data_IF_711962232575
#
_entry.id   IF_711962232575
#
_cell.length_a   1.000
_cell.length_b   1.000
_cell.length_c   1.000
_cell.angle_alpha   90.00
_cell.angle_beta   90.00
_cell.angle_gamma   90.00
#
_symmetry.space_group_name_H-M   'P 1'
#
loop_
_entity.id
_entity.type
_entity.pdbx_description
1 polymer ?
#
# COMPACT_ATOMS: atom_id res chain seq x y z
N UNK A 1 37.03 4.20 51.42
CA UNK A 1 36.09 5.72 51.07
C UNK A 1 35.39 5.72 49.92
N UNK A 2 34.41 5.07 49.26
CA UNK A 2 32.87 5.33 49.80
C UNK A 2 32.13 5.56 48.66
N UNK A 3 31.68 4.38 47.60
CA UNK A 3 30.95 5.27 46.70
C UNK A 3 29.46 6.08 46.61
N UNK A 4 30.24 7.18 45.82
CA UNK A 4 28.89 8.22 45.41
C UNK A 4 28.29 7.77 44.20
N UNK A 5 27.73 6.60 44.07
CA UNK A 5 26.56 6.67 43.26
C UNK A 5 25.71 8.39 42.84
N UNK A 6 25.77 8.58 42.21
CA UNK A 6 24.88 9.74 41.67
C UNK A 6 23.72 9.91 41.95
N UNK A 7 22.38 10.12 43.18
CA UNK A 7 21.52 10.01 43.23
C UNK A 7 20.33 11.05 42.01
N UNK A 8 21.20 12.07 41.43
CA UNK A 8 20.74 12.99 40.70
C UNK A 8 19.95 12.42 39.38
N UNK A 9 20.24 11.08 39.14
CA UNK A 9 19.75 10.84 37.76
C UNK A 9 18.11 10.03 38.21
N UNK A 10 18.12 9.44 39.66
CA UNK A 10 16.74 8.82 40.00
C UNK A 10 15.88 9.95 40.77
N UNK A 11 16.26 10.86 41.37
CA UNK A 11 15.42 11.93 41.85
C UNK A 11 15.04 12.57 40.64
N UNK A 12 15.55 13.18 39.15
CA UNK A 12 15.06 13.61 38.36
C UNK A 12 13.72 12.95 37.78
N UNK A 13 14.19 11.30 37.35
CA UNK A 13 13.27 10.65 36.68
C UNK A 13 11.87 10.54 37.55
N UNK A 14 12.27 10.40 39.17
CA UNK A 14 10.69 10.13 39.57
C UNK A 14 9.75 11.90 40.05
N UNK A 15 10.34 12.99 39.93
CA UNK A 15 10.04 14.23 39.81
C UNK A 15 9.68 14.38 38.62
N UNK A 16 9.95 13.83 37.28
CA UNK A 16 9.48 13.83 35.88
C UNK A 16 8.04 12.95 35.97
N UNK A 17 7.84 11.75 36.29
CA UNK A 17 6.80 10.78 36.53
C UNK A 17 6.11 11.47 37.33
N UNK A 18 6.00 12.06 38.77
CA UNK A 18 5.36 12.84 39.64
C UNK A 18 4.61 14.33 38.77
N UNK A 19 5.14 14.56 37.71
CA UNK A 19 5.00 15.53 37.38
C UNK A 19 3.99 15.67 36.01
N UNK A 20 3.89 14.08 36.30
CA UNK A 20 2.78 13.40 35.42
C UNK A 20 3.71 13.22 33.86
N UNK A 21 4.61 13.19 33.67
CA UNK A 21 5.50 13.06 32.17
C UNK A 21 5.46 11.64 31.92
N UNK A 22 4.68 11.32 30.74
CA UNK A 22 4.27 9.86 30.16
C UNK A 22 5.89 9.72 30.05
N UNK A 23 6.30 8.62 29.86
CA UNK A 23 7.50 8.48 28.97
C UNK A 23 7.22 8.42 27.87
N UNK A 24 7.91 9.15 26.61
CA UNK A 24 7.58 8.73 25.40
C UNK A 24 7.87 7.73 24.33
N UNK A 25 7.83 6.41 24.96
CA UNK A 25 7.83 5.07 24.48
C UNK A 25 6.26 5.24 23.79
N UNK A 26 6.05 5.56 22.72
CA UNK A 26 4.79 5.04 22.25
C UNK A 26 4.68 2.94 22.33
N UNK A 27 3.42 2.82 23.24
CA UNK A 27 3.58 1.33 23.18
C UNK A 27 3.33 0.65 22.19
N UNK A 28 4.38 -0.17 21.82
CA UNK A 28 3.83 -0.91 20.62
C UNK A 28 2.07 -1.32 20.71
N UNK A 29 1.56 -1.19 19.78
CA UNK A 29 0.04 -1.62 19.81
C UNK A 29 0.24 -3.15 19.72
N UNK A 30 -0.56 -3.51 20.57
CA UNK A 30 -0.93 -4.91 20.87
C UNK A 30 -1.56 -6.15 19.65
N UNK A 31 -1.81 -5.14 19.15
CA UNK A 31 -2.27 -6.09 17.46
C UNK A 31 -2.36 -5.12 16.63
N UNK A 32 -2.27 -5.04 15.08
CA UNK A 32 -2.22 -4.29 14.06
C UNK A 32 -2.76 -5.45 13.39
N UNK A 33 -3.87 -4.96 12.09
CA UNK A 33 -4.90 -4.81 11.34
C UNK A 33 -4.36 -4.09 10.11
N UNK A 34 -4.29 -4.22 8.78
CA UNK A 34 -4.30 -3.58 7.69
C UNK A 34 -5.10 -4.19 6.50
N UNK A 35 -5.61 -3.48 5.86
CA UNK A 35 -6.97 -3.52 4.43
C UNK A 35 -6.38 -3.18 3.74
N UNK A 36 -5.75 -3.16 1.93
CA UNK A 36 -5.59 -2.68 1.45
C UNK A 36 -5.82 -3.50 0.31
N UNK A 37 -6.05 -2.36 -0.95
CA UNK A 37 -6.44 -2.45 -2.12
C UNK A 37 -5.55 -1.34 -3.07
N UNK A 38 -5.11 -2.43 -4.40
CA UNK A 38 -4.56 -1.82 -5.08
C UNK A 38 -4.95 -1.75 -6.71
N UNK A 39 -4.89 -1.46 -7.02
CA UNK A 39 -5.89 -0.58 -8.57
C UNK A 39 -4.48 -0.65 -9.53
N UNK A 40 -4.05 -1.66 -10.41
CA UNK A 40 -2.98 -1.80 -11.14
C UNK A 40 -3.83 -1.77 -12.46
N UNK A 41 -2.43 -1.18 -13.57
CA UNK A 41 -2.37 -0.79 -14.74
C UNK A 41 -1.29 -1.47 -15.45
N UNK A 42 -1.58 -2.24 -16.64
CA UNK A 42 -0.18 -2.86 -16.64
C UNK A 42 -0.12 -2.34 -18.60
N UNK A 43 0.97 -2.04 -18.85
CA UNK A 43 0.76 -1.38 -20.72
C UNK A 43 1.57 -2.12 -20.79
N UNK A 44 1.70 -2.55 -22.36
CA UNK A 44 2.57 -3.70 -23.02
C UNK A 44 2.42 -2.79 -24.42
N UNK A 45 3.67 -2.73 -24.96
CA UNK A 45 3.64 -1.33 -26.00
C UNK A 45 2.76 -0.66 -26.27
N UNK A 46 2.67 0.27 -25.43
CA UNK A 46 2.46 1.40 -24.97
C UNK A 46 0.56 1.09 -24.43
N UNK A 47 0.24 1.48 -25.15
CA UNK A 47 -1.30 1.30 -24.94
C UNK A 47 -2.38 -0.04 -25.98
N UNK A 48 -1.73 -0.40 -26.65
CA UNK A 48 -1.78 -1.17 -27.18
C UNK A 48 -2.52 -2.89 -26.58
N UNK A 49 -2.02 -2.84 -25.56
CA UNK A 49 -2.41 -4.16 -24.85
C UNK A 49 -2.77 -3.42 -23.13
N UNK A 50 -3.55 -3.39 -22.71
CA UNK A 50 -4.09 -3.32 -21.10
C UNK A 50 -4.53 -4.18 -20.10
N UNK A 51 -3.85 -4.19 -19.81
CA UNK A 51 -4.52 -5.30 -18.18
C UNK A 51 -4.92 -4.53 -17.43
N UNK A 52 -6.23 -4.62 -16.57
CA UNK A 52 -6.26 -3.67 -15.44
C UNK A 52 -6.51 -4.83 -14.53
N UNK A 53 -5.92 -4.99 -13.21
CA UNK A 53 -6.08 -5.83 -11.80
C UNK A 53 -6.30 -5.41 -10.34
N UNK A 54 -7.23 -5.55 -9.84
CA UNK A 54 -7.42 -5.31 -8.34
C UNK A 54 -7.30 -6.20 -7.53
N UNK A 55 -6.37 -5.96 -6.65
CA UNK A 55 -6.17 -6.99 -5.30
C UNK A 55 -6.63 -5.86 -4.12
N UNK A 56 -7.45 -6.93 -3.61
CA UNK A 56 -7.74 -6.70 -2.10
C UNK A 56 -7.06 -7.69 -1.04
N UNK A 57 -5.98 -6.65 -0.25
CA UNK A 57 -5.45 -7.63 0.22
C UNK A 57 -5.79 -7.65 2.50
N UNK A 58 -6.09 -8.54 3.09
CA UNK A 58 -5.66 -8.52 4.47
C UNK A 58 -4.62 -8.64 5.32
N UNK A 59 -3.58 -7.79 5.95
CA UNK A 59 -2.49 -7.84 6.48
C UNK A 59 -1.73 -8.21 5.27
N UNK A 60 -0.96 -9.53 5.20
CA UNK A 60 0.07 -9.43 3.70
C UNK A 60 -0.82 -10.91 3.05
N UNK A 61 -1.88 -10.74 2.79
CA UNK A 61 -2.19 -12.15 2.24
C UNK A 61 -3.37 -11.62 1.50
N UNK A 62 -3.54 -11.73 -0.30
CA UNK A 62 -4.18 -11.10 -1.36
C UNK A 62 -5.54 -12.15 -0.85
N UNK A 63 -6.31 -11.38 -0.56
CA UNK A 63 -8.28 -12.29 -0.34
C UNK A 63 -8.19 -12.45 -1.87
N UNK A 64 -8.91 -12.05 -2.61
CA UNK A 64 -9.39 -11.77 -3.62
C UNK A 64 -9.12 -10.61 -4.81
N UNK A 65 -9.03 -11.36 -6.07
CA UNK A 65 -8.77 -10.48 -7.39
C UNK A 65 -9.58 -10.09 -8.55
N UNK A 66 -9.97 -8.90 -8.97
CA UNK A 66 -10.46 -9.00 -10.62
C UNK A 66 -9.52 -8.90 -11.23
N UNK A 67 -9.48 -9.53 -12.43
CA UNK A 67 -8.75 -9.55 -13.41
C UNK A 67 -9.47 -8.80 -15.06
N UNK A 68 -8.73 -8.21 -15.71
CA UNK A 68 -9.51 -7.28 -16.59
C UNK A 68 -9.79 -9.01 -18.04
N UNK A 69 -8.71 -9.66 -17.61
CA UNK A 69 -7.78 -10.70 -18.72
C UNK A 69 -9.20 -11.90 -18.49
N UNK A 70 -9.56 -12.07 -17.11
CA UNK A 70 -10.29 -13.19 -16.59
C UNK A 70 -12.28 -12.65 -16.76
N UNK A 71 -11.88 -11.56 -16.53
CA UNK A 71 -13.49 -10.55 -16.61
C UNK A 71 -14.36 -10.69 -14.91
N UNK A 72 -13.48 -11.19 -14.12
CA UNK A 72 -14.39 -11.46 -13.24
C UNK A 72 -13.40 -11.46 -11.82
N UNK A 73 -13.89 -11.39 -10.12
CA UNK A 73 -13.49 -11.34 -9.33
C UNK A 73 -12.98 -12.75 -9.05
N UNK A 74 -12.19 -13.45 -8.22
CA UNK A 74 -11.34 -14.74 -8.01
C UNK A 74 -11.11 -14.29 -6.70
N UNK A 75 -11.15 -15.10 -5.95
CA UNK A 75 -11.09 -15.78 -4.34
C UNK A 75 -9.34 -16.30 -4.42
N UNK A 76 -8.36 -15.66 -3.51
CA UNK A 76 -7.53 -16.32 -3.36
C UNK A 76 -7.14 -17.21 -2.26
N UNK A 77 -7.92 -16.70 -1.41
CA UNK A 77 -8.27 -17.80 -0.05
C UNK A 77 -9.84 -17.71 0.02
N UNK A 78 -10.11 -19.02 1.32
CA UNK A 78 -11.48 -18.95 1.88
C UNK A 78 -11.96 -18.11 2.22
N UNK A 79 -11.20 -16.63 2.69
CA UNK A 79 -11.51 -15.27 3.62
C UNK A 79 -12.45 -14.08 2.08
N UNK A 80 -11.45 -14.70 1.08
CA UNK A 80 -12.17 -13.71 -0.46
C UNK A 80 -13.19 -14.44 -0.90
N UNK A 81 -13.45 -15.74 -0.39
CA UNK A 81 -14.85 -16.10 -1.36
C UNK A 81 -16.00 -15.88 -1.15
N UNK A 82 -16.76 -14.82 0.34
CA UNK A 82 -17.82 -14.97 -0.27
C UNK A 82 -17.90 -13.50 -1.16
N UNK A 83 -16.62 -12.44 -1.01
CA UNK A 83 -16.19 -10.96 -1.03
C UNK A 83 -16.43 -11.31 -2.74
N UNK A 84 -15.66 -12.18 -3.56
CA UNK A 84 -15.86 -12.35 -4.66
C UNK A 84 -16.78 -12.95 -5.43
N UNK A 85 -17.89 -13.54 -4.76
CA UNK A 85 -19.34 -14.17 -4.82
C UNK A 85 -20.15 -13.33 -4.51
N UNK A 86 -19.93 -12.32 -3.95
CA UNK A 86 -20.71 -11.01 -3.77
C UNK A 86 -20.43 -10.43 -5.05
N UNK A 87 -19.68 -9.74 -5.05
CA UNK A 87 -19.22 -8.34 -6.40
C UNK A 87 -19.90 -9.19 -8.00
N UNK A 88 -19.06 -10.27 -7.68
CA UNK A 88 -19.67 -11.17 -8.92
C UNK A 88 -21.22 -11.40 -9.33
N UNK A 89 -22.04 -11.16 -8.44
CA UNK A 89 -23.54 -11.18 -8.67
C UNK A 89 -24.08 -9.92 -8.74
N UNK A 90 -23.28 -8.75 -8.61
CA UNK A 90 -23.87 -7.52 -9.86
C UNK A 90 -23.36 -7.09 -10.70
N UNK A 91 -24.27 -7.49 -11.40
CA UNK A 91 -24.36 -7.36 -13.29
C UNK A 91 -23.90 -5.82 -13.48
N UNK A 92 -24.13 -4.79 -12.95
CA UNK A 92 -24.06 -3.73 -13.26
C UNK A 92 -22.88 -3.02 -12.59
N UNK A 93 -22.23 -3.87 -11.73
CA UNK A 93 -20.81 -3.36 -10.53
C UNK A 93 -19.66 -3.90 -12.04
N UNK A 94 -20.27 -5.45 -12.25
CA UNK A 94 -19.04 -5.93 -13.21
C UNK A 94 -18.67 -5.48 -14.44
N UNK A 95 -20.07 -4.99 -15.43
CA UNK A 95 -19.67 -4.14 -16.37
C UNK A 95 -18.80 -2.62 -16.23
N UNK A 96 -18.87 -2.30 -15.03
CA UNK A 96 -18.41 -1.18 -14.71
C UNK A 96 -16.76 -1.66 -14.72
N UNK A 97 -16.32 -3.12 -13.73
CA UNK A 97 -15.21 -3.12 -13.80
C UNK A 97 -14.31 -3.65 -15.03
N UNK A 98 -15.48 -4.77 -15.53
CA UNK A 98 -14.54 -4.58 -17.06
C UNK A 98 -14.42 -3.54 -17.99
N UNK A 99 -14.81 -2.52 -17.94
CA UNK A 99 -14.69 -0.96 -17.95
C UNK A 99 -13.92 -0.42 -18.19
N UNK A 100 -13.05 -0.66 -16.89
CA UNK A 100 -12.15 0.06 -16.27
C UNK A 100 -10.55 0.33 -17.14
N UNK A 101 -10.50 -0.80 -17.92
CA UNK A 101 -9.85 -0.74 -18.62
C UNK A 101 -8.92 0.47 -19.80
N UNK A 102 -10.85 0.85 -19.92
CA UNK A 102 -10.58 1.77 -21.42
C UNK A 102 -10.55 3.13 -20.58
N UNK A 103 -12.06 3.10 -19.04
CA UNK A 103 -12.50 4.35 -19.00
C UNK A 103 -11.24 4.80 -17.47
N UNK A 104 -10.58 3.78 -17.26
CA UNK A 104 -9.54 3.90 -16.13
C UNK A 104 -8.00 4.24 -16.63
N UNK A 105 -7.24 2.70 -17.18
CA UNK A 105 -6.44 2.77 -17.40
C UNK A 105 -5.73 3.34 -18.42
N UNK A 106 -6.37 3.17 -19.61
CA UNK A 106 -6.28 3.69 -21.10
C UNK A 106 -6.26 5.72 -20.97
N UNK A 107 -7.30 6.48 -19.90
CA UNK A 107 -7.79 7.95 -19.83
C UNK A 107 -6.53 8.04 -19.03
N UNK A 108 -5.79 7.95 -17.80
CA UNK A 108 -4.90 8.01 -17.32
C UNK A 108 -3.63 8.07 -17.66
N UNK A 109 -2.74 6.52 -18.62
CA UNK A 109 -2.25 6.90 -19.78
C UNK A 109 -1.71 8.14 -20.53
N UNK A 110 -3.00 8.50 -21.10
CA UNK A 110 -2.88 9.74 -21.85
C UNK A 110 -2.83 10.89 -20.87
N UNK A 111 -3.91 11.14 -20.38
CA UNK A 111 -3.17 12.23 -19.00
C UNK A 111 -1.78 11.78 -18.39
N UNK A 112 -1.35 11.05 -18.14
CA UNK A 112 0.10 10.83 -17.71
C UNK A 112 0.99 11.36 -18.53
N UNK A 113 1.21 10.43 -19.90
CA UNK A 113 2.21 9.83 -20.56
C UNK A 113 3.27 11.01 -20.69
N UNK A 114 2.95 12.24 -21.15
CA UNK A 114 4.28 13.21 -21.48
C UNK A 114 4.61 13.67 -20.36
N UNK A 115 4.57 13.04 -19.07
CA UNK A 115 5.20 13.68 -17.93
C UNK A 115 5.93 12.36 -16.86
N UNK A 116 5.19 11.28 -17.42
CA UNK A 116 6.07 10.12 -16.67
C UNK A 116 6.53 9.19 -17.35
N UNK A 117 5.52 8.17 -18.67
CA UNK A 117 6.66 7.98 -19.47
C UNK A 117 7.64 8.47 -20.13
N UNK A 118 7.27 9.37 -20.82
CA UNK A 118 8.00 10.38 -21.55
C UNK A 118 8.95 11.11 -21.00
N UNK A 119 9.43 11.33 -19.40
CA UNK A 119 9.66 11.45 -18.55
C UNK A 119 11.34 11.45 -19.00
N UNK A 120 12.35 12.71 -19.11
CA UNK A 120 13.93 12.22 -19.40
C UNK A 120 14.52 13.24 -18.14
N UNK A 121 15.48 12.86 -17.41
CA UNK A 121 16.46 13.70 -16.69
C UNK A 121 17.81 12.95 -16.63
N UNK A 122 18.50 14.20 -16.90
CA UNK A 122 19.93 13.83 -17.26
C UNK A 122 20.44 13.18 -15.85
N UNK A 123 21.16 11.80 -15.34
CA UNK A 123 21.90 11.77 -14.41
C UNK A 123 23.44 12.37 -14.28
N UNK A 124 23.00 12.42 -12.85
CA UNK A 124 24.02 13.12 -12.07
C UNK A 124 25.37 12.18 -11.87
N UNK A 125 26.97 12.03 -12.83
CA UNK A 125 27.94 11.23 -12.14
C UNK A 125 29.01 11.77 -11.78
N UNK A 126 29.35 11.37 -10.70
CA UNK A 126 30.62 11.60 -10.31
C UNK A 126 31.60 10.34 -9.76
N UNK A 127 32.60 10.62 -10.17
CA UNK A 127 33.99 9.52 -10.77
C UNK A 127 34.86 10.25 -9.00
N UNK A 128 35.30 9.31 -8.38
CA UNK A 128 36.50 9.77 -6.83
C UNK A 128 37.37 8.94 -6.94
N UNK A 129 38.24 8.89 -7.58
CA UNK A 129 39.78 8.32 -6.95
C UNK A 129 40.01 8.06 -5.74
N UNK A 130 40.21 6.45 -4.91
CA UNK A 130 40.48 6.68 -3.92
C UNK A 130 42.25 7.62 -3.30
#
# INVERSE_FOLDING_TARGET
>A
MGSGRVPAAGAVLVALLALGARPAAGTRPSAFFLSGVIFECHFVNGTQQVRHVERDFYNRQQLMHFDSDVGKYVADTPLGEPQAEYWNSDTQYMEYKRGSVDRFCRHNYGVFESFTVQRSVEPKVRVSAL
#
